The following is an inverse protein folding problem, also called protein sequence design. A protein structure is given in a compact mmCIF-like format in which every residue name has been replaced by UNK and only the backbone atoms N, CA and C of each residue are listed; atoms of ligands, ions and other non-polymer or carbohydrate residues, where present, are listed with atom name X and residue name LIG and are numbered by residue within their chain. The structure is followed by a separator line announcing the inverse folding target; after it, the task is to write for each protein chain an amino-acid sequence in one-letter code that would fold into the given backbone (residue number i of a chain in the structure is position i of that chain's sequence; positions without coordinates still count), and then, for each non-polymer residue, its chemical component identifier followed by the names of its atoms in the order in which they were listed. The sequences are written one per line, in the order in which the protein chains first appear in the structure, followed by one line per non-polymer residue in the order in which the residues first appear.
data_IF_125666151235
#
_entry.id   IF_125666151235
#
_cell.length_a   1.000
_cell.length_b   1.000
_cell.length_c   1.000
_cell.angle_alpha   90.00
_cell.angle_beta   90.00
_cell.angle_gamma   90.00
#
_symmetry.space_group_name_H-M   'P 1'
#
loop_
_entity.id
_entity.type
_entity.pdbx_description
1 polymer ?
#
# COMPACT_ATOMS: atom_id res chain seq x y z
N UNK A 1 -1.95 -25.24 -12.43
CA UNK A 1 -3.19 -25.13 -11.99
C UNK A 1 -3.30 -24.53 -10.83
N UNK A 2 -3.85 -23.06 -10.86
CA UNK A 2 -3.98 -22.39 -9.69
C UNK A 2 -4.51 -23.09 -8.25
N UNK A 3 -4.45 -22.95 -7.10
CA UNK A 3 -5.00 -23.60 -6.27
C UNK A 3 -4.12 -22.82 -4.71
N UNK A 4 -5.13 -23.05 -3.96
CA UNK A 4 -4.70 -22.41 -2.51
C UNK A 4 -3.05 -22.40 -2.20
N UNK A 5 -2.36 -24.10 -2.48
CA UNK A 5 -1.06 -24.08 -2.31
C UNK A 5 -0.45 -23.44 -3.01
N UNK A 6 -0.50 -23.12 -4.16
CA UNK A 6 0.34 -22.37 -5.20
C UNK A 6 0.09 -20.81 -5.02
N UNK A 7 -0.91 -20.35 -4.40
CA UNK A 7 -0.89 -19.07 -4.56
C UNK A 7 0.35 -18.59 -2.97
N UNK A 8 -0.16 -19.54 -1.97
CA UNK A 8 0.49 -19.70 -0.40
C UNK A 8 2.52 -19.50 -0.94
N UNK A 9 2.58 -20.69 -1.76
CA UNK A 9 4.02 -20.80 -1.83
C UNK A 9 4.70 -19.36 -2.44
N UNK A 10 3.75 -18.93 -3.89
CA UNK A 10 4.85 -17.51 -4.37
C UNK A 10 4.43 -16.37 -3.42
N UNK A 11 3.51 -16.18 -2.17
CA UNK A 11 2.75 -15.29 -2.01
C UNK A 11 3.88 -15.43 -0.07
N UNK A 12 4.89 -15.65 -0.27
CA UNK A 12 5.29 -15.54 1.75
C UNK A 12 4.35 -16.53 2.32
N UNK A 13 3.68 -17.80 2.03
CA UNK A 13 3.11 -17.96 2.99
C UNK A 13 1.31 -16.87 3.15
N UNK A 14 1.13 -16.21 2.65
CA UNK A 14 0.18 -15.83 2.45
C UNK A 14 0.80 -13.95 2.82
N UNK A 15 1.96 -13.61 3.61
CA UNK A 15 2.25 -12.74 3.94
C UNK A 15 2.23 -11.27 3.35
N UNK A 16 2.73 -11.97 2.10
CA UNK A 16 2.67 -10.49 1.09
C UNK A 16 1.12 -10.46 0.68
N UNK A 17 0.17 -10.94 0.96
CA UNK A 17 -1.43 -11.02 0.47
C UNK A 17 -1.76 -9.94 1.41
N UNK A 18 -1.12 -9.92 2.77
CA UNK A 18 -1.74 -9.29 3.63
C UNK A 18 -0.67 -8.00 3.71
N UNK A 19 0.03 -7.68 3.15
CA UNK A 19 0.87 -6.43 3.19
C UNK A 19 0.63 -5.65 1.94
N UNK A 20 -0.10 -6.48 0.98
CA UNK A 20 -0.79 -5.82 -0.36
C UNK A 20 -2.37 -5.42 0.35
N UNK A 21 -2.90 -5.85 0.78
CA UNK A 21 -4.19 -5.70 1.21
C UNK A 21 -4.28 -4.58 2.26
N UNK A 22 -3.66 -4.91 3.32
CA UNK A 22 -3.49 -3.94 4.53
C UNK A 22 -2.69 -2.62 3.95
N UNK A 23 -3.37 -1.33 4.52
CA UNK A 23 -2.62 -0.39 3.55
C UNK A 23 -1.89 0.11 5.29
N UNK A 24 -1.82 -0.36 5.94
CA UNK A 24 -0.89 -0.21 7.30
C UNK A 24 0.82 -1.16 7.09
N UNK A 25 1.57 -0.07 7.89
CA UNK A 25 2.89 -0.72 8.10
C UNK A 25 2.37 -1.69 9.04
N UNK A 26 3.01 -2.96 9.13
CA UNK A 26 2.53 -4.03 10.11
C UNK A 26 4.43 -4.41 10.67
N UNK A 27 4.44 -5.24 11.71
CA UNK A 27 5.20 -6.02 11.73
C UNK A 27 4.90 -7.42 12.38
N UNK A 28 5.56 -8.46 11.76
CA UNK A 28 4.77 -9.83 12.35
C UNK A 28 5.17 -10.00 13.76
N UNK A 29 4.23 -10.88 14.54
CA UNK A 29 3.96 -10.46 16.15
C UNK A 29 3.95 -9.65 16.65
N UNK A 30 3.80 -8.37 16.01
CA UNK A 30 3.25 -6.88 16.68
C UNK A 30 2.30 -6.22 16.38
N UNK A 31 1.79 -6.06 17.47
CA UNK A 31 0.10 -5.55 17.54
C UNK A 31 -0.32 -4.02 16.63
N UNK A 32 -0.79 -3.81 15.60
CA UNK A 32 -1.20 -2.61 15.06
C UNK A 32 -2.96 -2.74 15.15
N UNK A 33 -3.35 -0.84 14.60
CA UNK A 33 -4.59 -0.73 14.56
C UNK A 33 -5.22 -1.81 13.15
N UNK A 34 -6.42 -2.13 13.25
CA UNK A 34 -6.60 -2.58 12.22
C UNK A 34 -7.13 -1.73 11.47
N UNK A 35 -6.91 -2.09 9.70
CA UNK A 35 -7.38 -0.45 9.08
C UNK A 35 -8.68 -0.98 8.56
N UNK A 36 -9.41 -1.94 8.88
CA UNK A 36 -10.69 -2.21 8.40
C UNK A 36 -11.80 -1.73 8.88
N UNK A 37 -11.14 -1.44 9.78
CA UNK A 37 -12.66 -0.64 11.30
C UNK A 37 -11.78 0.41 11.95
N UNK A 38 -12.84 1.45 12.49
CA UNK A 38 -12.71 2.25 13.47
C UNK A 38 -11.50 1.60 14.82
N UNK A 39 -10.52 1.15 14.42
CA UNK A 39 -10.30 0.77 15.82
C UNK A 39 -9.00 2.19 16.42
N UNK A 40 -9.46 1.93 17.95
CA UNK A 40 -8.91 2.90 18.79
C UNK A 40 -7.54 2.36 19.59
N UNK A 41 -7.12 1.31 19.62
CA UNK A 41 -6.31 0.64 20.19
C UNK A 41 -5.75 -0.43 19.36
N UNK A 42 -4.18 -0.57 19.40
CA UNK A 42 -3.78 -1.84 18.35
C UNK A 42 -3.96 -3.18 18.90
N UNK A 43 -4.84 -3.68 18.46
CA UNK A 43 -5.10 -5.11 18.92
C UNK A 43 -4.81 -5.96 18.08
N UNK A 44 -4.41 -5.51 16.61
CA UNK A 44 -4.54 -7.00 15.47
C UNK A 44 -3.06 -7.20 15.14
N UNK A 45 -3.09 -8.71 15.27
CA UNK A 45 -1.54 -9.00 14.45
C UNK A 45 -1.92 -10.05 13.77
N UNK A 46 -0.67 -10.14 13.02
CA UNK A 46 -0.33 -10.98 11.79
C UNK A 46 0.99 -12.20 12.68
N UNK A 47 0.67 -13.25 12.54
CA UNK A 47 1.78 -13.92 13.06
C UNK A 47 1.90 -15.25 12.26
N UNK A 48 2.70 -16.31 12.47
CA UNK A 48 2.86 -17.52 11.85
C UNK A 48 2.20 -18.86 12.35
N UNK A 49 0.93 -19.60 11.89
CA UNK A 49 0.76 -20.61 12.54
C UNK A 49 1.74 -21.83 12.33
N UNK A 50 2.30 -22.00 12.97
CA UNK A 50 3.63 -23.35 12.50
C UNK A 50 2.44 -24.79 11.79
N UNK A 51 1.38 -24.96 13.02
CA UNK A 51 0.28 -25.89 12.70
C UNK A 51 0.11 -26.41 10.87
N UNK A 52 -0.32 -25.18 10.49
CA UNK A 52 -0.85 -25.02 9.16
C UNK A 52 0.31 -24.66 8.01
N UNK A 53 1.48 -24.13 8.62
CA UNK A 53 2.76 -23.24 7.69
C UNK A 53 2.08 -22.38 7.03
N UNK A 54 1.21 -21.04 7.40
CA UNK A 54 0.81 -20.21 6.72
C UNK A 54 0.86 -18.56 7.68
N UNK A 55 0.80 -17.89 7.64
CA UNK A 55 0.70 -16.34 8.37
C UNK A 55 -0.61 -16.11 8.19
N UNK A 56 -1.72 -16.27 9.60
CA UNK A 56 -2.37 -15.42 9.94
C UNK A 56 -2.78 -14.49 10.81
N UNK A 57 -3.98 -13.58 10.43
CA UNK A 57 -4.24 -12.50 11.15
C UNK A 57 -5.67 -12.70 12.53
N UNK A 58 -4.78 -12.20 13.95
CA UNK A 58 -5.74 -12.22 14.62
C UNK A 58 -5.83 -10.85 15.26
N UNK A 59 -7.29 -10.65 15.37
CA UNK A 59 -7.72 -9.09 15.91
C UNK A 59 -8.25 -9.66 17.35
N UNK A 60 -7.84 -9.13 18.34
CA UNK A 60 -8.47 -9.33 19.81
C UNK A 60 -9.05 -8.41 19.94
N UNK A 61 -9.68 -6.94 19.17
CA UNK A 61 -10.26 -6.61 19.41
C UNK A 61 -12.31 -6.49 18.77
N UNK A 62 -11.93 -7.30 17.42
CA UNK A 62 -12.76 -7.87 16.69
C UNK A 62 -12.38 -8.90 15.94
N UNK A 63 -12.88 -10.01 16.54
CA UNK A 63 -12.82 -11.22 16.10
C UNK A 63 -13.11 -11.67 14.49
N UNK A 64 -14.07 -11.14 14.39
CA UNK A 64 -14.80 -11.00 13.10
C UNK A 64 -13.21 -10.92 11.67
N UNK A 65 -12.52 -10.11 11.71
CA UNK A 65 -11.57 -9.97 11.33
C UNK A 65 -9.97 -10.86 11.62
N UNK A 66 -9.98 -11.96 12.27
CA UNK A 66 -9.22 -13.23 12.58
C UNK A 66 -9.94 -13.88 11.29
N UNK A 67 -8.08 -14.67 10.81
CA UNK A 67 -8.33 -15.39 9.96
C UNK A 67 -7.36 -15.61 9.17
N UNK A 68 -6.69 -16.37 8.07
CA UNK A 68 -5.81 -16.46 6.69
C UNK A 68 -6.29 -15.35 5.49
N UNK A 69 -5.38 -15.43 4.80
CA UNK A 69 -5.02 -14.25 3.75
C UNK A 69 -6.21 -14.15 2.68
N UNK A 70 -6.53 -15.58 2.76
CA UNK A 70 -8.08 -15.47 1.96
C UNK A 70 -9.31 -15.16 2.49
N UNK A 71 -9.19 -15.37 3.79
CA UNK A 71 -10.56 -14.70 4.72
C UNK A 71 -10.52 -13.75 5.20
N UNK A 72 -9.27 -12.77 4.72
CA UNK A 72 -9.18 -11.28 4.69
C UNK A 72 -10.03 -10.83 3.39
N UNK A 73 -9.31 -11.40 2.07
CA UNK A 73 -9.85 -10.54 1.17
C UNK A 73 -11.13 -10.93 0.48
N UNK A 74 -11.52 -12.42 1.29
CA UNK A 74 -13.15 -13.15 1.29
C UNK A 74 -13.86 -11.27 1.98
N UNK A 75 -13.36 -11.06 2.96
CA UNK A 75 -14.09 -10.15 3.84
C UNK A 75 -13.91 -8.70 3.17
N UNK A 76 -12.90 -8.20 2.18
CA UNK A 76 -12.71 -6.92 1.66
C UNK A 76 -13.78 -7.03 0.45
N UNK A 77 -14.08 -7.86 -0.20
CA UNK A 77 -15.02 -8.71 -1.37
C UNK A 77 -16.09 -8.81 -0.99
N UNK A 78 -16.52 -9.17 -0.04
CA UNK A 78 -17.47 -9.95 0.01
C UNK A 78 -18.12 -11.00 -0.29
N UNK A 79 -16.84 -11.81 -0.63
CA UNK A 79 -16.95 -13.26 -0.68
C UNK A 79 -16.74 -14.07 0.51
N UNK A 80 -17.25 -15.34 0.53
CA UNK A 80 -17.49 -15.85 1.43
C UNK A 80 -16.18 -17.51 1.21
N UNK A 81 -15.04 -17.68 1.69
CA UNK A 81 -14.46 -19.02 1.59
C UNK A 81 -14.77 -19.94 1.78
N UNK A 82 -16.25 -19.90 2.77
CA UNK A 82 -17.03 -21.61 2.59
C UNK A 82 -17.88 -22.04 1.27
N UNK A 83 -17.79 -21.52 0.41
CA UNK A 83 -18.69 -21.37 -1.03
C UNK A 83 -17.14 -21.96 -1.71
N UNK A 84 -17.22 -23.11 -2.31
CA UNK A 84 -16.13 -23.49 -3.26
C UNK A 84 -16.01 -22.07 -4.54
N UNK A 85 -16.89 -22.07 -5.03
CA UNK A 85 -17.10 -20.88 -6.19
C UNK A 85 -16.44 -19.43 -5.92
N UNK A 86 -17.17 -19.01 -4.64
CA UNK A 86 -16.60 -18.26 -4.47
C UNK A 86 -14.87 -17.68 -4.01
N UNK A 87 -14.76 -19.14 -3.34
CA UNK A 87 -13.33 -19.71 -3.13
C UNK A 87 -12.38 -19.19 -3.77
N UNK A 88 -12.86 -19.98 -5.38
CA UNK A 88 -12.21 -19.73 -6.23
C UNK A 88 -11.79 -18.44 -7.40
N UNK A 89 -12.99 -17.66 -6.93
CA UNK A 89 -12.72 -16.35 -7.55
C UNK A 89 -11.87 -15.29 -6.62
N UNK A 90 -11.93 -15.62 -5.32
CA UNK A 90 -11.12 -14.97 -4.05
C UNK A 90 -9.29 -15.46 -4.36
N UNK A 91 -9.12 -16.58 -4.86
CA UNK A 91 -7.86 -16.85 -5.59
C UNK A 91 -7.66 -16.49 -6.59
N UNK A 92 -8.55 -15.90 -7.75
CA UNK A 92 -7.80 -15.38 -8.99
C UNK A 92 -7.87 -13.57 -8.33
N UNK A 93 -9.17 -13.23 -7.30
CA UNK A 93 -8.65 -11.92 -7.46
C UNK A 93 -7.03 -11.89 -6.73
N UNK A 94 -6.56 -12.84 -6.23
CA UNK A 94 -5.44 -12.27 -5.22
C UNK A 94 -3.79 -12.62 -6.30
N UNK A 95 -4.55 -13.70 -7.16
CA UNK A 95 -3.53 -13.78 -8.39
C UNK A 95 -3.73 -12.83 -9.43
N UNK A 96 -4.40 -12.48 -9.94
CA UNK A 96 -4.55 -10.95 -10.89
C UNK A 96 -3.98 -9.14 -9.75
N UNK A 97 -4.23 -9.43 -8.43
CA UNK A 97 -4.22 -8.21 -7.47
C UNK A 97 -2.38 -8.15 -7.11
N UNK A 98 -1.81 -9.00 -7.33
CA UNK A 98 -0.50 -9.19 -7.13
C UNK A 98 0.08 -10.04 -8.65
N UNK A 99 -0.58 -10.11 -9.58
CA UNK A 99 0.30 -10.72 -10.39
C UNK A 99 1.11 -11.85 -10.50
N UNK A 100 0.69 -12.74 -10.23
CA UNK A 100 1.20 -14.22 -9.44
C UNK A 100 0.93 -14.77 -11.19
N UNK A 101 0.70 -14.57 -12.04
CA UNK A 101 0.49 -15.17 -13.04
C UNK A 101 0.13 -17.11 -12.99
N UNK A 102 -0.54 -17.26 -12.04
CA UNK A 102 -1.27 -18.83 -11.48
C UNK A 102 -2.35 -19.58 -12.28
N UNK A 103 -2.94 -18.13 -13.05
CA UNK A 103 -4.13 -18.75 -13.92
C UNK A 103 -3.82 -18.51 -15.32
N UNK A 104 -3.09 -19.87 -15.97
CA UNK A 104 -2.74 -19.56 -17.08
C UNK A 104 -4.49 -19.54 -17.99
N UNK A 105 -4.50 -18.46 -18.86
CA UNK A 105 -5.29 -18.66 -19.79
C UNK A 105 -7.11 -17.73 -19.74
N UNK A 106 -7.26 -17.20 -18.98
CA UNK A 106 -7.99 -16.49 -18.25
C UNK A 106 -8.44 -14.67 -18.61
N UNK A 107 -8.81 -14.86 -20.12
CA UNK A 107 -9.13 -13.11 -20.33
C UNK A 107 -10.41 -12.87 -19.42
N UNK A 108 -10.06 -12.28 -17.73
CA UNK A 108 -11.25 -12.26 -17.52
C UNK A 108 -11.35 -10.97 -17.80
N UNK A 109 -12.76 -10.49 -17.76
CA UNK A 109 -12.77 -9.07 -17.65
C UNK A 109 -13.40 -8.57 -16.33
N UNK A 110 -12.53 -8.74 -15.38
CA UNK A 110 -12.62 -8.29 -14.38
C UNK A 110 -11.57 -6.46 -14.40
N UNK A 111 -12.72 -5.81 -14.59
CA UNK A 111 -12.21 -4.45 -14.61
C UNK A 111 -12.04 -4.56 -12.65
N UNK A 112 -10.65 -4.47 -12.06
CA UNK A 112 -10.56 -4.03 -10.77
C UNK A 112 -11.40 -3.03 -10.38
N UNK A 113 -12.41 -3.29 -9.53
CA UNK A 113 -12.89 -2.50 -8.90
C UNK A 113 -11.56 -1.65 -8.11
N UNK A 114 -11.86 -0.54 -7.57
CA UNK A 114 -10.91 -0.09 -6.54
C UNK A 114 -11.49 -0.35 -5.29
N UNK A 115 -10.41 -1.32 -4.93
CA UNK A 115 -10.60 -1.51 -3.67
C UNK A 115 -11.23 -0.69 -2.63
N UNK A 116 -12.30 -1.05 -1.95
CA UNK A 116 -12.76 -0.07 -1.50
C UNK A 116 -12.30 -0.69 0.07
N UNK A 117 -10.92 -0.03 0.24
CA UNK A 117 -10.55 0.17 1.11
C UNK A 117 -11.37 0.78 2.11
N UNK A 118 -12.43 0.27 2.85
CA UNK A 118 -13.64 0.10 3.64
C UNK A 118 -13.24 1.27 4.90
N UNK A 119 -12.15 2.21 4.69
CA UNK A 119 -11.56 2.87 5.53
C UNK A 119 -11.16 4.12 4.65
N UNK A 120 -12.22 4.68 4.23
CA UNK A 120 -12.10 6.36 4.09
C UNK A 120 -11.70 7.16 5.37
N UNK A 121 -10.16 7.35 5.86
CA UNK A 121 -9.92 8.01 6.53
C UNK A 121 -10.86 9.54 6.20
N UNK A 122 -11.74 9.93 7.71
CA UNK A 122 -12.12 11.17 7.47
C UNK A 122 -11.18 12.53 7.07
N UNK A 123 -11.59 13.62 6.62
CA UNK A 123 -10.66 14.53 6.29
C UNK A 123 -10.27 14.92 7.70
N UNK A 124 -10.32 14.42 8.83
CA UNK A 124 -10.08 15.19 10.10
C UNK A 124 -8.74 13.99 10.23
N UNK A 125 -9.16 13.46 10.06
CA UNK A 125 -7.80 11.68 10.31
C UNK A 125 -6.89 11.80 8.93
N UNK A 126 -7.07 12.29 7.89
CA UNK A 126 -6.76 12.17 6.77
C UNK A 126 -5.10 13.47 7.30
N UNK A 127 -5.93 15.28 7.57
CA UNK A 127 -5.31 16.11 8.56
C UNK A 127 -3.95 15.63 9.68
N UNK A 128 -4.41 14.88 10.47
CA UNK A 128 -3.76 14.42 11.48
C UNK A 128 -2.87 13.30 11.37
N UNK A 129 -2.51 12.50 10.47
CA UNK A 129 -1.39 11.99 9.73
C UNK A 129 -0.51 12.47 8.69
N UNK A 130 -1.48 13.46 8.27
CA UNK A 130 -0.08 13.67 7.11
C UNK A 130 1.15 14.85 7.69
N UNK A 131 2.12 13.84 7.32
CA UNK A 131 2.99 14.73 7.93
C UNK A 131 3.53 15.54 6.78
N UNK A 132 3.59 16.65 7.10
CA UNK A 132 4.06 18.07 6.39
C UNK A 132 5.57 17.48 5.53
N UNK A 133 5.57 17.54 4.46
CA UNK A 133 6.56 17.54 3.99
C UNK A 133 7.01 18.50 2.99
N UNK A 134 8.10 18.53 2.30
CA UNK A 134 8.81 20.04 1.24
C UNK A 134 9.36 19.16 0.68
N UNK A 135 9.89 19.67 -0.83
CA UNK A 135 10.74 19.16 -1.47
C UNK A 135 11.00 20.22 -2.94
N UNK A 136 12.26 20.26 -3.33
CA UNK A 136 12.70 20.97 -4.54
C UNK A 136 12.95 20.18 -5.49
N UNK A 137 11.83 20.25 -6.73
CA UNK A 137 12.22 19.59 -7.68
C UNK A 137 13.25 19.84 -8.89
N UNK A 138 13.96 19.66 -9.76
CA UNK A 138 15.19 19.67 -10.18
C UNK A 138 14.55 19.07 -11.82
N UNK A 139 15.32 19.21 -12.68
CA UNK A 139 15.38 18.89 -14.36
C UNK A 139 16.21 17.65 -14.10
N UNK A 140 15.66 16.51 -15.35
CA UNK A 140 16.21 15.26 -15.01
C UNK A 140 17.82 15.24 -15.69
N UNK A 141 18.44 14.51 -15.36
CA UNK A 141 19.87 14.48 -16.09
C UNK A 141 20.24 12.84 -16.21
N UNK A 142 21.37 12.99 -16.87
CA UNK A 142 21.40 11.64 -17.93
C UNK A 142 21.90 10.61 -16.38
N UNK A 143 22.25 10.87 -15.61
CA UNK A 143 21.92 9.75 -14.51
C UNK A 143 20.54 9.31 -14.62
N UNK A 144 19.70 10.31 -14.09
CA UNK A 144 18.25 9.70 -13.89
C UNK A 144 17.77 8.91 -14.95
N UNK A 145 18.24 9.51 -15.89
CA UNK A 145 17.58 9.03 -17.84
C UNK A 145 18.56 7.44 -17.85
N UNK A 146 20.01 7.16 -17.47
CA UNK A 146 20.49 5.87 -17.57
C UNK A 146 19.58 4.85 -16.46
N UNK A 147 19.24 5.41 -15.13
CA UNK A 147 18.81 4.66 -14.37
C UNK A 147 17.33 4.30 -14.55
N UNK A 148 16.38 4.76 -14.74
CA UNK A 148 15.25 4.37 -15.33
C UNK A 148 15.06 3.74 -16.87
N UNK A 149 16.28 4.00 -17.78
CA UNK A 149 16.20 3.50 -19.02
C UNK A 149 16.63 2.05 -18.88
N UNK A 150 17.37 1.64 -17.68
CA UNK A 150 17.75 -0.05 -17.19
C UNK A 150 16.42 -0.64 -17.14
N UNK A 151 15.62 0.13 -16.50
CA UNK A 151 14.32 -0.78 -16.80
C UNK A 151 13.41 -0.28 -17.98
N UNK A 152 13.75 -0.02 -18.99
CA UNK A 152 12.77 0.16 -20.12
C UNK A 152 11.94 1.19 -19.82
N UNK A 153 11.78 2.27 -18.72
CA UNK A 153 11.31 3.37 -18.62
C UNK A 153 11.73 4.77 -19.37
N UNK A 154 10.95 5.14 -19.98
CA UNK A 154 11.44 6.41 -20.93
C UNK A 154 10.82 7.51 -20.04
N UNK A 155 11.28 8.49 -20.23
CA UNK A 155 10.82 9.98 -19.50
C UNK A 155 9.55 10.40 -19.82
N UNK A 156 8.85 10.18 -21.13
CA UNK A 156 7.45 10.35 -21.48
C UNK A 156 6.41 9.31 -20.54
N UNK A 157 6.64 8.35 -20.18
CA UNK A 157 6.42 7.17 -18.80
C UNK A 157 6.04 7.72 -17.52
N UNK A 158 7.07 8.22 -17.27
CA UNK A 158 7.63 9.10 -16.24
C UNK A 158 6.45 10.25 -15.75
N UNK A 159 6.44 11.13 -17.36
CA UNK A 159 5.74 12.39 -17.20
C UNK A 159 4.35 12.03 -16.96
N UNK A 160 4.06 10.79 -17.68
CA UNK A 160 2.39 10.26 -17.48
C UNK A 160 1.99 10.02 -16.16
N UNK A 161 2.82 9.23 -15.38
CA UNK A 161 2.84 8.96 -14.03
C UNK A 161 2.93 10.18 -12.99
N UNK A 162 3.39 11.55 -13.42
CA UNK A 162 3.89 12.57 -12.32
C UNK A 162 5.14 12.26 -11.60
N UNK A 163 5.73 11.60 -12.33
CA UNK A 163 7.23 11.46 -11.44
C UNK A 163 8.04 12.51 -11.86
N UNK A 164 8.74 13.14 -10.78
CA UNK A 164 9.80 14.23 -10.95
C UNK A 164 11.15 14.11 -10.29
N UNK A 165 12.04 13.99 -11.07
CA UNK A 165 13.47 14.22 -9.86
C UNK A 165 13.38 15.38 -8.81
N UNK A 166 14.03 15.21 -7.27
CA UNK A 166 13.90 16.15 -6.59
C UNK A 166 15.60 16.56 -6.28
N UNK A 167 15.70 17.32 -5.80
CA UNK A 167 17.24 17.95 -5.52
C UNK A 167 17.11 17.28 -3.95
N UNK A 168 16.22 17.72 -3.85
CA UNK A 168 16.18 17.90 -1.67
C UNK A 168 14.54 17.34 -1.37
N UNK A 169 14.61 16.53 -0.43
CA UNK A 169 13.20 16.32 0.30
C UNK A 169 13.40 16.30 1.88
N UNK A 170 12.71 17.26 2.68
CA UNK A 170 12.49 17.21 4.07
C UNK A 170 11.00 16.68 4.68
N UNK A 171 11.22 15.61 5.66
CA UNK A 171 9.83 15.64 6.34
C UNK A 171 9.94 16.30 7.57
N UNK A 172 8.81 17.17 8.00
CA UNK A 172 8.85 18.09 9.33
C UNK A 172 8.42 17.13 10.55
N UNK A 173 9.22 17.38 11.47
CA UNK A 173 8.88 16.46 12.59
C UNK A 173 7.76 17.06 12.91
N UNK A 174 7.00 16.31 14.17
CA UNK A 174 6.02 16.95 14.74
C UNK A 174 5.66 17.95 15.51
N UNK A 175 7.24 18.26 16.20
CA UNK A 175 7.56 19.34 17.04
C UNK A 175 7.37 20.95 16.46
N UNK A 176 7.75 21.37 15.14
CA UNK A 176 7.55 22.10 14.11
C UNK A 176 6.04 22.92 14.14
N UNK A 177 6.03 23.95 14.97
CA UNK A 177 4.76 24.33 14.89
C UNK A 177 3.93 24.78 12.92
N UNK A 178 3.14 25.00 13.03
CA UNK A 178 2.70 25.02 11.71
C UNK A 178 2.90 26.69 11.24
N UNK A 179 3.12 27.56 12.44
CA UNK A 179 3.39 29.17 12.03
C UNK A 179 5.05 28.60 11.76
N UNK A 180 5.75 28.13 12.18
CA UNK A 180 7.36 28.11 11.45
C UNK A 180 7.32 27.75 10.10
N UNK A 181 6.17 26.55 9.82
CA UNK A 181 6.23 26.13 8.75
C UNK A 181 5.80 27.27 7.50
N UNK A 182 5.17 27.92 7.93
CA UNK A 182 4.68 28.86 7.12
C UNK A 182 5.62 30.08 6.72
N UNK A 183 6.06 30.86 7.93
CA UNK A 183 7.58 31.74 7.80
C UNK A 183 8.42 30.90 7.32
N UNK A 184 8.93 29.98 6.69
CA UNK A 184 9.92 29.13 6.31
C UNK A 184 9.65 28.89 5.07
N UNK A 185 8.36 28.86 4.24
CA UNK A 185 8.22 28.68 3.00
C UNK A 185 7.81 30.08 2.64
N UNK A 186 7.52 31.13 3.24
CA UNK A 186 7.61 32.71 2.91
C UNK A 186 8.86 33.08 2.75
N UNK A 187 10.26 32.44 3.02
CA UNK A 187 11.30 32.93 3.34
C UNK A 187 11.97 32.12 2.12
N UNK A 188 11.55 31.36 1.79
CA UNK A 188 12.26 30.49 0.37
C UNK A 188 11.92 31.02 -0.40
N UNK A 189 10.66 31.61 -0.79
CA UNK A 189 9.80 32.17 -2.05
C UNK A 189 10.45 33.68 -2.90
N UNK A 190 11.03 34.12 -1.47
CA UNK A 190 11.46 36.03 -1.64
C UNK A 190 13.10 35.65 -1.85
N UNK A 191 13.57 34.16 -1.88
CA UNK A 191 14.81 34.48 -2.55
C UNK A 191 14.73 33.82 -3.94
N UNK A 192 14.17 34.52 -4.64
CA UNK A 192 14.15 34.40 -6.30
C UNK A 192 15.70 35.18 -6.94
N UNK A 193 16.45 34.80 -7.17
CA UNK A 193 17.41 35.60 -8.05
C UNK A 193 17.05 36.29 -9.31
N UNK A 194 16.89 36.93 -9.53
CA UNK A 194 16.64 37.82 -10.70
C UNK A 194 18.54 38.10 -10.64
N UNK A 195 18.47 37.37 -12.04
CA UNK A 195 19.58 37.95 -12.92
C UNK A 195 19.98 36.64 -13.94
N UNK A 196 19.03 36.79 -15.16
CA UNK A 196 20.03 36.18 -16.43
C UNK A 196 19.97 37.54 -17.45
N UNK A 197 21.16 38.18 -17.63
CA UNK A 197 21.63 38.99 -18.40
C UNK A 197 22.27 37.85 -19.11
#
# INVERSE_FOLDING_TARGET
MMNKEAILQVTDRGLSVFRHYLSVRFRVGKKFLNPLYKDTKASCNIYYDQKHAIYKMKDFGNDEYSGDCFELVGKMTGLSCRQPKEFVEIMRIIDQDLHLGLADGYETAYTPSPVQTGFRMTPEQKEKNVRPYSFVPRTWNDADKTFWGKSGITEKVLGKYNVVPLHSFSSVSKKESLTALQLRKESRYMATPANIT
#
